data_IF_400766180388
#
_entry.id   IF_400766180388
#
_cell.length_a   1.000
_cell.length_b   1.000
_cell.length_c   1.000
_cell.angle_alpha   90.00
_cell.angle_beta   90.00
_cell.angle_gamma   90.00
#
_symmetry.space_group_name_H-M   'P 1'
#
loop_
_entity.id
_entity.type
_entity.pdbx_description
1 polymer ?
#
# COMPACT_ATOMS: atom_id res chain seq x y z
N UNK A 1 43.90 -27.18 -2.45
CA UNK A 1 42.85 -26.44 -1.69
C UNK A 1 41.72 -26.71 -3.11
N UNK A 2 42.01 -26.92 -4.78
CA UNK A 2 41.43 -27.26 -6.03
C UNK A 2 40.74 -28.62 -5.52
N UNK A 3 41.74 -29.78 -4.96
CA UNK A 3 41.07 -31.39 -4.53
C UNK A 3 39.97 -31.35 -3.39
N UNK A 4 39.90 -30.19 -2.66
CA UNK A 4 39.08 -30.10 -1.39
C UNK A 4 37.65 -29.68 -1.74
N UNK A 5 38.02 -28.64 -2.74
CA UNK A 5 36.75 -27.99 -3.45
C UNK A 5 35.98 -28.94 -3.95
N UNK A 6 36.68 -29.34 -4.94
CA UNK A 6 35.82 -30.81 -5.70
C UNK A 6 35.06 -31.74 -5.34
N UNK A 7 36.00 -31.85 -4.45
CA UNK A 7 35.44 -32.96 -3.40
C UNK A 7 34.11 -32.45 -2.52
N UNK A 8 33.97 -31.24 -1.76
CA UNK A 8 33.31 -30.84 -0.63
C UNK A 8 31.94 -30.24 -1.84
N UNK A 9 32.10 -30.00 -3.37
CA UNK A 9 31.03 -29.45 -4.20
C UNK A 9 30.00 -30.92 -4.74
N UNK A 10 30.39 -32.07 -4.34
CA UNK A 10 29.97 -33.58 -4.06
C UNK A 10 28.78 -33.44 -3.35
N UNK A 11 29.71 -33.42 -1.83
CA UNK A 11 28.34 -33.25 -0.82
C UNK A 11 27.58 -32.54 -0.64
N UNK A 12 26.25 -33.31 -0.03
CA UNK A 12 24.87 -32.35 0.04
C UNK A 12 25.70 -31.26 1.05
N UNK A 13 24.84 -30.47 1.00
CA UNK A 13 24.63 -29.17 1.78
C UNK A 13 23.78 -29.60 3.51
N UNK A 14 24.33 -29.87 4.15
CA UNK A 14 23.81 -29.61 5.32
C UNK A 14 22.92 -28.66 5.83
N UNK A 15 21.47 -28.59 5.78
CA UNK A 15 20.68 -27.09 6.12
C UNK A 15 20.58 -26.67 8.19
N UNK A 16 20.63 -28.31 8.31
CA UNK A 16 20.12 -28.22 10.30
C UNK A 16 20.62 -27.37 11.01
N UNK A 17 21.77 -26.30 10.88
CA UNK A 17 22.50 -25.23 11.71
C UNK A 17 21.41 -24.05 10.78
N UNK A 18 21.55 -23.95 9.88
CA UNK A 18 21.42 -22.49 8.90
C UNK A 18 20.67 -21.90 9.48
N UNK A 19 19.92 -20.92 9.56
CA UNK A 19 18.96 -19.52 9.86
C UNK A 19 18.29 -19.35 8.90
N UNK A 20 16.95 -20.22 8.54
CA UNK A 20 16.50 -20.07 7.13
C UNK A 20 14.94 -19.12 7.57
N UNK A 21 15.40 -17.72 7.51
CA UNK A 21 13.85 -17.15 7.69
C UNK A 21 12.93 -16.96 6.90
N UNK A 22 12.00 -17.17 7.46
CA UNK A 22 10.49 -17.60 7.05
C UNK A 22 10.47 -16.07 6.12
N UNK A 23 9.96 -16.37 4.67
CA UNK A 23 9.53 -15.12 4.01
C UNK A 23 8.43 -13.95 4.28
N UNK A 24 8.41 -12.80 4.71
CA UNK A 24 7.44 -12.25 5.78
C UNK A 24 6.42 -11.66 4.52
N UNK A 25 6.28 -12.09 3.37
CA UNK A 25 5.36 -12.45 2.68
C UNK A 25 5.43 -13.04 1.34
N UNK A 26 4.14 -13.36 1.08
CA UNK A 26 4.41 -14.45 -0.33
C UNK A 26 3.74 -13.69 -1.66
N UNK A 27 4.07 -13.61 -2.42
CA UNK A 27 3.48 -12.88 -3.85
C UNK A 27 2.87 -14.53 -4.59
N UNK A 28 1.53 -14.52 -4.54
CA UNK A 28 0.63 -15.46 -5.85
C UNK A 28 1.17 -15.26 -6.91
N UNK A 29 0.98 -16.31 -7.98
CA UNK A 29 1.10 -16.47 -9.50
C UNK A 29 -0.29 -15.43 -10.04
N UNK A 30 -1.66 -15.54 -9.28
CA UNK A 30 -2.53 -15.49 -9.73
C UNK A 30 -2.56 -13.80 -9.14
N UNK A 31 -2.02 -13.16 -8.74
CA UNK A 31 -1.76 -11.33 -7.88
C UNK A 31 -1.63 -10.72 -9.59
N UNK A 32 -2.64 -9.86 -9.61
CA UNK A 32 -3.18 -8.97 -10.68
C UNK A 32 -2.10 -8.02 -10.26
N UNK A 33 -1.29 -7.93 -11.70
CA UNK A 33 -0.34 -6.99 -12.42
C UNK A 33 -0.60 -5.14 -10.88
N UNK A 34 -1.35 -4.83 -10.79
CA UNK A 34 -1.88 -3.51 -10.26
C UNK A 34 -1.95 -3.91 -8.76
N UNK A 35 -2.13 -4.80 -8.23
CA UNK A 35 -1.78 -5.29 -6.97
C UNK A 35 -0.31 -5.67 -6.51
N UNK A 36 0.53 -6.14 -7.31
CA UNK A 36 1.48 -6.58 -7.18
C UNK A 36 2.20 -5.41 -7.11
N UNK A 37 2.33 -4.47 -7.90
CA UNK A 37 2.45 -2.66 -7.81
C UNK A 37 1.77 -2.45 -6.41
N UNK A 38 0.99 -2.56 -5.63
CA UNK A 38 0.48 -1.86 -4.68
C UNK A 38 1.47 -2.53 -3.52
N UNK A 39 1.50 -3.99 -3.43
CA UNK A 39 2.58 -4.68 -2.39
C UNK A 39 4.00 -4.03 -2.55
N UNK A 40 4.60 -4.05 -3.77
CA UNK A 40 5.92 -3.16 -4.15
C UNK A 40 5.89 -1.95 -3.29
N UNK A 41 4.95 -1.36 -3.83
CA UNK A 41 4.80 0.15 -3.11
C UNK A 41 4.71 -0.02 -1.20
N UNK A 42 3.62 -0.41 -1.01
CA UNK A 42 3.75 -0.51 0.67
C UNK A 42 4.78 -1.15 1.35
N UNK A 43 5.32 -1.78 0.69
CA UNK A 43 6.64 -2.68 1.20
C UNK A 43 7.81 -2.09 0.49
N UNK A 44 7.95 -1.61 0.02
CA UNK A 44 9.11 -0.83 -0.27
C UNK A 44 9.90 -1.76 -0.60
N UNK A 45 10.04 -2.52 -1.62
CA UNK A 45 10.12 -3.67 -2.48
C UNK A 45 11.09 -3.76 -3.13
N UNK A 46 12.24 -4.16 -3.66
CA UNK A 46 13.07 -4.48 -4.80
C UNK A 46 12.61 -5.72 -5.54
N UNK A 47 12.30 -6.64 -4.95
CA UNK A 47 11.97 -8.01 -5.38
C UNK A 47 11.29 -8.89 -4.42
N UNK A 48 10.34 -9.84 -5.02
CA UNK A 48 9.56 -10.69 -4.88
C UNK A 48 9.32 -11.95 -5.16
N UNK A 49 9.44 -13.20 -4.55
CA UNK A 49 9.17 -14.37 -5.13
C UNK A 49 7.92 -14.95 -4.97
N UNK A 50 8.02 -15.16 -6.36
CA UNK A 50 6.32 -15.38 -7.04
C UNK A 50 6.48 -17.02 -6.88
N UNK A 51 5.38 -17.69 -6.08
CA UNK A 51 5.25 -18.98 -5.46
C UNK A 51 3.42 -19.26 -6.13
N UNK A 52 3.65 -21.05 -6.90
CA UNK A 52 2.55 -21.50 -7.11
C UNK A 52 2.12 -22.54 -6.03
N UNK A 53 1.18 -22.77 -5.44
CA UNK A 53 0.70 -23.81 -3.70
C UNK A 53 2.05 -24.17 -3.07
N UNK A 54 3.12 -22.87 -2.94
CA UNK A 54 4.05 -23.49 -2.18
C UNK A 54 5.74 -23.27 -2.70
N UNK A 55 5.29 -23.62 -3.99
CA UNK A 55 6.61 -24.01 -4.96
C UNK A 55 6.70 -22.56 -5.71
N UNK A 56 8.19 -22.26 -5.36
CA UNK A 56 8.89 -21.42 -5.75
C UNK A 56 8.51 -21.40 -7.73
N UNK A 57 7.89 -20.53 -8.47
CA UNK A 57 7.78 -20.50 -9.72
C UNK A 57 8.91 -19.50 -10.73
N UNK A 58 9.23 -18.38 -10.18
CA UNK A 58 9.99 -16.88 -10.29
C UNK A 58 10.24 -16.25 -8.88
N UNK A 59 11.41 -14.88 -9.94
CA UNK A 59 11.14 -13.77 -9.11
C UNK A 59 10.73 -12.81 -10.07
N UNK A 60 10.34 -11.47 -9.00
CA UNK A 60 10.09 -10.19 -10.25
C UNK A 60 10.91 -8.91 -9.36
N UNK A 61 11.43 -8.15 -9.93
CA UNK A 61 12.11 -7.06 -9.60
C UNK A 61 11.46 -6.08 -9.88
N UNK A 62 11.36 -5.14 -9.18
CA UNK A 62 11.01 -3.98 -9.51
C UNK A 62 10.89 -3.00 -10.65
N UNK A 63 11.63 -3.52 -11.66
CA UNK A 63 12.29 -3.11 -12.68
C UNK A 63 11.16 -3.04 -13.86
N UNK A 64 11.25 -5.23 -13.77
CA UNK A 64 10.31 -5.36 -14.50
C UNK A 64 8.89 -5.13 -14.44
N UNK A 65 8.97 -5.12 -12.76
CA UNK A 65 7.23 -4.40 -12.82
C UNK A 65 6.91 -2.85 -13.42
N UNK A 66 7.91 -2.03 -13.17
CA UNK A 66 7.52 -1.23 -13.96
C UNK A 66 7.32 -0.84 -14.95
N UNK A 67 8.13 -1.79 -16.20
CA UNK A 67 8.18 -1.74 -17.41
C UNK A 67 7.01 -2.73 -17.96
N UNK A 68 6.14 -3.27 -17.05
CA UNK A 68 5.02 -3.86 -17.13
C UNK A 68 3.65 -3.25 -17.24
N UNK A 69 4.02 -2.27 -16.31
CA UNK A 69 2.59 -1.24 -16.30
C UNK A 69 3.20 -0.56 -17.44
N UNK A 70 3.84 0.50 -17.58
CA UNK A 70 4.48 0.95 -18.53
C UNK A 70 3.57 0.63 -19.81
N UNK A 71 3.80 -0.58 -20.39
CA UNK A 71 3.41 -1.23 -21.41
C UNK A 71 1.42 -1.66 -21.12
N UNK A 72 0.99 -1.60 -20.02
CA UNK A 72 -0.12 -2.08 -19.62
C UNK A 72 -0.93 -0.76 -19.61
N UNK A 73 -0.73 0.21 -19.79
CA UNK A 73 -1.30 1.76 -19.31
C UNK A 73 -1.70 1.57 -21.13
N UNK A 74 -1.15 1.51 -22.31
CA UNK A 74 -2.26 1.53 -23.50
C UNK A 74 -3.12 0.75 -23.25
N UNK A 75 -4.56 1.40 -23.56
CA UNK A 75 -6.12 1.09 -24.48
C UNK A 75 -6.97 1.22 -23.25
N UNK A 76 -7.11 1.47 -22.27
CA UNK A 76 -8.75 2.04 -22.19
C UNK A 76 -8.56 3.21 -22.05
N UNK A 77 -9.58 3.83 -22.91
CA UNK A 77 -10.19 5.39 -23.03
C UNK A 77 -11.32 5.46 -21.21
N UNK A 78 -10.18 5.70 -20.18
CA UNK A 78 -10.88 6.50 -19.30
C UNK A 78 -10.72 7.67 -19.51
N UNK A 79 -11.98 7.92 -20.11
CA UNK A 79 -12.37 9.31 -20.13
C UNK A 79 -12.49 9.68 -18.92
N UNK A 80 -11.51 10.14 -18.01
CA UNK A 80 -11.34 10.92 -16.40
C UNK A 80 -12.14 12.12 -16.83
N UNK A 81 -13.52 12.15 -16.84
CA UNK A 81 -14.36 13.63 -16.55
C UNK A 81 -13.54 14.03 -15.07
N UNK A 82 -12.56 14.85 -15.86
CA UNK A 82 -12.39 15.66 -13.93
C UNK A 82 -13.57 15.96 -13.30
N UNK A 83 -13.58 15.49 -11.83
CA UNK A 83 -14.25 15.22 -10.73
C UNK A 83 -14.86 16.60 -10.65
N UNK A 84 -15.27 16.70 -11.77
CA UNK A 84 -15.75 18.47 -11.39
C UNK A 84 -16.79 18.46 -10.06
N UNK A 85 -16.30 18.76 -9.58
CA UNK A 85 -17.03 19.48 -7.79
C UNK A 85 -18.15 19.94 -8.38
N UNK A 86 -19.47 19.43 -7.71
CA UNK A 86 -20.46 20.37 -8.77
C UNK A 86 -20.51 21.16 -7.49
N UNK A 87 -19.77 22.85 -8.01
CA UNK A 87 -20.62 23.86 -7.43
C UNK A 87 -21.63 24.49 -8.07
N UNK A 88 -22.52 23.88 -7.08
CA UNK A 88 -23.65 24.72 -7.73
C UNK A 88 -23.46 26.40 -7.54
N UNK A 89 -23.75 26.61 -8.66
CA UNK A 89 -24.03 28.30 -8.63
C UNK A 89 -24.37 29.00 -7.06
N UNK A 90 -23.96 29.97 -7.39
CA UNK A 90 -23.81 31.71 -6.55
C UNK A 90 -23.16 32.29 -6.73
N UNK A 91 -24.00 33.23 -7.42
CA UNK A 91 -23.61 35.31 -7.75
C UNK A 91 -22.88 35.56 -6.43
N UNK A 92 -21.50 36.11 -6.87
CA UNK A 92 -21.45 37.39 -6.55
C UNK A 92 -19.67 37.73 -6.76
N UNK A 93 -19.16 39.03 -7.52
CA UNK A 93 -18.31 39.69 -7.69
C UNK A 93 -16.66 39.24 -7.07
N UNK A 94 -15.78 39.58 -8.18
CA UNK A 94 -14.07 39.52 -7.83
C UNK A 94 -13.66 40.40 -6.73
N UNK A 95 -12.93 39.55 -6.24
CA UNK A 95 -11.49 39.82 -5.66
C UNK A 95 -10.84 38.70 -5.20
N UNK A 96 -9.64 38.22 -5.28
CA UNK A 96 -8.35 38.76 -4.85
C UNK A 96 -7.89 37.78 -3.95
N UNK A 97 -6.61 37.13 -3.98
CA UNK A 97 -6.09 35.32 -3.13
C UNK A 97 -5.31 36.37 -1.78
N UNK A 98 -5.85 36.01 -0.92
CA UNK A 98 -5.12 36.22 0.48
C UNK A 98 -5.58 34.90 1.71
N UNK A 99 -6.71 34.12 1.05
CA UNK A 99 -7.44 33.51 2.21
C UNK A 99 -7.14 31.91 2.61
N UNK A 100 -6.43 31.12 1.85
CA UNK A 100 -6.39 30.21 2.21
C UNK A 100 -5.34 29.48 3.70
N UNK A 101 -4.17 30.57 3.70
CA UNK A 101 -3.75 30.37 5.45
C UNK A 101 -4.65 30.24 6.18
N UNK A 102 -5.96 30.75 6.49
CA UNK A 102 -6.49 30.86 7.28
C UNK A 102 -7.43 29.26 7.41
N UNK A 103 -7.35 28.78 7.06
CA UNK A 103 -8.42 27.67 6.90
C UNK A 103 -7.77 26.35 7.07
N UNK A 104 -6.66 26.43 7.82
CA UNK A 104 -5.66 25.33 8.09
C UNK A 104 -5.84 24.98 9.98
N UNK A 105 -5.66 26.76 10.58
CA UNK A 105 -5.73 26.70 11.93
C UNK A 105 -7.06 26.06 12.40
N UNK A 106 -8.47 26.31 11.56
CA UNK A 106 -9.73 25.85 12.38
C UNK A 106 -9.93 23.74 12.25
N UNK A 107 -9.03 23.34 12.19
CA UNK A 107 -9.47 21.74 11.86
C UNK A 107 -8.57 21.42 13.72
N UNK A 108 -8.44 22.16 14.43
CA UNK A 108 -7.58 21.51 15.45
C UNK A 108 -8.93 21.72 16.97
N UNK A 109 -9.74 21.93 16.85
CA UNK A 109 -11.02 21.84 17.33
C UNK A 109 -12.24 21.50 16.61
N UNK A 110 -12.57 20.70 17.32
CA UNK A 110 -14.38 20.17 17.58
C UNK A 110 -14.58 18.78 17.57
N UNK A 111 -14.58 18.78 18.72
CA UNK A 111 -14.95 16.97 19.24
C UNK A 111 -15.84 16.45 18.66
N UNK A 112 -16.20 14.95 18.30
CA UNK A 112 -16.56 13.75 18.27
C UNK A 112 -18.46 13.69 19.24
N UNK A 113 -19.62 13.68 17.74
CA UNK A 113 -20.60 13.64 18.93
C UNK A 113 -21.30 12.09 19.25
N UNK A 114 -21.58 11.38 20.15
CA UNK A 114 -22.78 10.34 20.19
C UNK A 114 -22.09 9.42 20.39
N UNK A 115 -22.41 8.80 21.54
CA UNK A 115 -23.54 7.74 22.00
C UNK A 115 -24.21 8.05 23.13
N UNK A 116 -25.34 6.87 23.27
CA UNK A 116 -26.49 7.13 24.40
C UNK A 116 -26.09 6.42 25.46
N UNK A 117 -26.72 6.48 26.45
CA UNK A 117 -28.01 5.71 27.77
C UNK A 117 -27.69 6.31 28.97
N UNK A 118 -28.56 6.14 29.85
CA UNK A 118 -29.04 5.97 30.92
C UNK A 118 -28.35 6.12 32.15
N UNK A 119 -28.66 7.28 33.21
CA UNK A 119 -28.90 6.68 34.93
C UNK A 119 -29.84 7.91 35.41
N UNK A 120 -31.05 7.25 36.03
CA UNK A 120 -31.01 8.05 37.23
C UNK A 120 -30.43 8.56 38.28
N UNK A 121 -30.29 9.80 38.62
CA UNK A 121 -31.00 9.99 40.84
C UNK A 121 -31.61 11.25 40.94
N UNK A 122 -32.68 11.44 41.32
CA UNK A 122 -32.97 12.54 42.68
C UNK A 122 -31.76 13.17 43.30
N UNK A 123 -32.06 14.40 43.49
CA UNK A 123 -32.64 14.89 44.59
C UNK A 123 -31.60 15.87 45.51
N UNK A 124 -32.57 17.16 45.42
CA UNK A 124 -32.31 18.13 46.56
C UNK A 124 -31.68 18.32 47.11
N UNK A 125 -31.29 19.91 47.77
CA UNK A 125 -30.53 20.59 49.14
C UNK A 125 -29.13 20.23 49.29
N UNK A 126 -28.65 21.16 49.49
CA UNK A 126 -28.80 22.50 50.62
C UNK A 126 -28.01 23.73 50.46
#
# INVERSE_FOLDING_TARGET
IAEWEEKQLEEQVDFSSCKIDPAPFQLMERTSLHKTHTIFSQLSLDYAYVTSIGRLIGVVSLKELCKAIEGSVTLKDMKVRPRLISFRNSSSSKTEATELHKLWDRHKSVSLPGDHTLSESDEKSQ
#
